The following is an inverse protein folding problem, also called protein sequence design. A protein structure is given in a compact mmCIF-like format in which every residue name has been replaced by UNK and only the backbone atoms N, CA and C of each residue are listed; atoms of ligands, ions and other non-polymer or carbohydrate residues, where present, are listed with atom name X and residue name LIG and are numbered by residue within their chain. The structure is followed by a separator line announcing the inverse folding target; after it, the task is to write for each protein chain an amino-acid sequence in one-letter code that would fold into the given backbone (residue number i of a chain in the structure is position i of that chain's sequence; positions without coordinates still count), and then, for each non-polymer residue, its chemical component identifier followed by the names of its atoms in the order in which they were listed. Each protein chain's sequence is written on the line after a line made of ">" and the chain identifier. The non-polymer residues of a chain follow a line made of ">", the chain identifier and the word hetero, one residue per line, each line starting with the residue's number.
data_IF_007919260957
#
_entry.id   IF_007919260957
#
_cell.length_a   1.000
_cell.length_b   1.000
_cell.length_c   1.000
_cell.angle_alpha   90.00
_cell.angle_beta   90.00
_cell.angle_gamma   90.00
#
_symmetry.space_group_name_H-M   'P 1'
#
loop_
_entity.id
_entity.type
_entity.pdbx_description
1 polymer ?
#
# COMPACT_ATOMS: atom_id res chain seq x y z
N UNK A 1 17.44 47.48 -3.88
CA UNK A 1 18.17 46.02 -4.72
C UNK A 1 17.28 45.05 -3.55
N UNK A 2 16.23 44.32 -4.81
CA UNK A 2 15.42 43.11 -4.61
C UNK A 2 15.43 42.10 -5.28
N UNK A 3 15.93 41.18 -5.51
CA UNK A 3 15.86 39.92 -5.93
C UNK A 3 16.16 38.72 -4.47
N UNK A 4 15.55 37.44 -4.31
CA UNK A 4 15.03 36.98 -5.29
C UNK A 4 13.51 36.30 -5.00
N UNK A 5 12.27 35.67 -5.27
CA UNK A 5 12.08 34.80 -5.92
C UNK A 5 11.93 33.74 -4.84
N UNK A 6 10.55 33.62 -4.43
CA UNK A 6 10.11 32.18 -4.19
C UNK A 6 8.72 32.17 -4.77
N UNK A 7 8.64 31.13 -5.96
CA UNK A 7 7.26 30.49 -6.58
C UNK A 7 6.89 29.31 -5.76
N UNK A 8 6.26 29.07 -4.89
CA UNK A 8 5.53 28.27 -4.24
C UNK A 8 4.41 27.31 -5.16
N UNK A 9 5.43 26.62 -5.80
CA UNK A 9 4.72 25.83 -6.27
C UNK A 9 4.79 24.67 -5.40
N UNK A 10 3.58 24.60 -4.64
CA UNK A 10 2.58 23.89 -4.15
C UNK A 10 2.24 22.26 -4.78
N UNK A 11 3.21 21.75 -5.58
CA UNK A 11 3.28 20.26 -6.10
C UNK A 11 2.59 19.36 -5.01
N UNK A 12 1.39 19.07 -5.16
CA UNK A 12 0.72 18.16 -4.29
C UNK A 12 1.17 17.06 -3.77
N UNK A 13 1.82 17.10 -2.37
CA UNK A 13 1.99 16.04 -1.52
C UNK A 13 1.90 14.64 -2.31
N UNK A 14 2.30 14.11 -2.97
CA UNK A 14 2.19 12.61 -2.82
C UNK A 14 2.73 11.87 -2.07
N UNK A 15 2.07 10.84 -1.25
CA UNK A 15 3.13 10.39 -0.49
C UNK A 15 4.14 9.13 -0.83
N UNK A 16 5.31 8.81 -0.25
CA UNK A 16 6.30 7.96 -1.21
C UNK A 16 5.75 6.96 -1.77
N UNK A 17 4.44 6.32 -1.21
CA UNK A 17 4.25 4.94 -1.74
C UNK A 17 2.46 5.18 -2.62
N UNK A 18 2.67 6.14 -3.76
CA UNK A 18 1.45 7.05 -4.11
C UNK A 18 1.47 5.56 -5.49
N UNK A 19 0.44 5.11 -5.54
CA UNK A 19 0.75 4.07 -7.16
C UNK A 19 1.34 2.68 -6.71
N UNK A 20 1.83 2.49 -5.78
CA UNK A 20 2.88 1.36 -5.46
C UNK A 20 1.96 0.06 -4.92
N UNK A 21 2.15 -1.03 -5.28
CA UNK A 21 1.41 -2.32 -4.49
C UNK A 21 3.08 -2.96 -3.67
N UNK A 22 1.98 -3.06 -2.48
CA UNK A 22 3.29 -3.62 -1.25
C UNK A 22 1.87 -4.70 -0.72
N UNK A 23 2.72 -5.60 -0.61
CA UNK A 23 2.17 -6.88 0.35
C UNK A 23 2.88 -6.70 2.00
N UNK A 24 1.84 -7.15 2.72
CA UNK A 24 2.38 -6.99 4.15
C UNK A 24 1.91 -8.66 4.71
N UNK A 25 3.26 -9.33 5.10
CA UNK A 25 2.86 -10.56 5.89
C UNK A 25 2.43 -10.25 6.99
N UNK A 26 1.79 -10.87 7.98
CA UNK A 26 1.82 -10.44 9.58
C UNK A 26 0.79 -9.51 10.12
N UNK A 27 0.17 -8.95 9.02
CA UNK A 27 -0.37 -7.86 8.70
C UNK A 27 -1.57 -7.23 9.40
N UNK A 28 -1.69 -8.46 10.53
CA UNK A 28 -3.09 -9.17 11.50
C UNK A 28 -2.89 -8.01 12.88
N UNK A 29 -1.46 -8.39 13.30
CA UNK A 29 -1.21 -7.77 14.85
C UNK A 29 0.33 -7.38 14.84
N UNK A 30 0.53 -6.63 15.77
CA UNK A 30 1.74 -5.47 16.02
C UNK A 30 2.38 -4.77 14.89
N UNK A 31 3.47 -5.12 14.69
CA UNK A 31 4.76 -4.45 14.12
C UNK A 31 3.60 -4.54 12.47
N UNK A 32 3.62 -5.40 11.65
CA UNK A 32 3.14 -5.66 10.89
C UNK A 32 1.66 -5.05 10.39
N UNK A 33 0.99 -4.88 11.61
CA UNK A 33 -0.51 -3.72 11.69
C UNK A 33 0.41 -2.66 11.08
N UNK A 34 0.74 -1.77 11.94
CA UNK A 34 1.84 -0.85 11.99
C UNK A 34 1.98 -0.35 10.58
N UNK A 35 2.64 -1.40 10.19
CA UNK A 35 3.56 -1.11 8.63
C UNK A 35 2.30 -0.79 7.55
N UNK A 36 1.61 -1.79 7.94
CA UNK A 36 0.09 -1.84 6.88
C UNK A 36 -0.76 -0.40 6.87
N UNK A 37 -0.71 0.01 7.96
CA UNK A 37 -1.54 1.11 8.33
C UNK A 37 -0.53 2.49 7.53
N UNK A 38 1.07 2.60 7.70
CA UNK A 38 1.79 3.66 7.52
C UNK A 38 1.72 3.45 5.77
N UNK A 39 1.95 2.07 5.33
CA UNK A 39 2.22 2.32 3.78
C UNK A 39 0.84 2.95 2.73
N UNK A 40 -0.35 2.35 3.69
CA UNK A 40 -1.33 2.76 3.34
C UNK A 40 -1.93 4.53 3.31
N UNK A 41 -1.41 5.38 4.17
CA UNK A 41 -1.20 6.88 4.27
C UNK A 41 -0.48 7.30 3.42
N UNK A 42 0.73 6.63 3.28
CA UNK A 42 1.58 7.19 2.07
C UNK A 42 1.49 6.53 0.35
N UNK A 43 -0.22 6.16 0.47
CA UNK A 43 -1.03 6.20 -1.05
C UNK A 43 -0.85 4.33 -1.70
N UNK A 44 -0.14 3.55 -0.86
CA UNK A 44 -0.13 1.88 -1.09
C UNK A 44 -0.95 1.51 -1.20
N UNK A 45 -1.25 0.40 -2.28
CA UNK A 45 -1.91 -0.83 -2.48
C UNK A 45 -1.82 -1.81 -2.09
N UNK A 46 -2.44 -2.14 -1.03
CA UNK A 46 -2.32 -3.07 -0.14
C UNK A 46 -3.50 -4.74 0.36
N UNK A 47 -2.58 -6.01 0.59
CA UNK A 47 -3.62 -7.12 0.76
C UNK A 47 -3.89 -7.27 2.00
N UNK A 48 -5.12 -5.75 2.83
CA UNK A 48 -5.93 -6.44 3.71
C UNK A 48 -7.11 -5.82 4.05
N UNK A 49 -8.34 -5.84 4.51
CA UNK A 49 -9.27 -5.54 5.31
C UNK A 49 -9.51 -4.13 5.83
N UNK A 50 -8.67 -4.55 6.44
CA UNK A 50 -8.40 -3.36 8.03
C UNK A 50 -7.84 -1.88 7.28
N UNK A 51 -6.95 -1.91 6.15
CA UNK A 51 -6.42 -0.84 5.58
C UNK A 51 -7.16 0.42 5.08
N UNK A 52 -8.78 -0.22 4.31
CA UNK A 52 -9.90 0.24 4.01
C UNK A 52 -9.92 1.22 4.65
N UNK A 53 -10.27 1.63 5.95
CA UNK A 53 -10.12 3.25 6.83
C UNK A 53 -9.44 4.25 6.28
N UNK A 54 -7.86 3.75 6.25
CA UNK A 54 -6.80 4.54 5.65
C UNK A 54 -7.22 5.07 4.28
N UNK A 55 -7.22 4.10 3.70
CA UNK A 55 -7.28 4.40 2.03
C UNK A 55 -8.81 5.07 1.62
N UNK A 56 -9.45 5.54 2.81
CA UNK A 56 -10.96 6.62 3.05
C UNK A 56 -11.89 5.66 2.41
N UNK A 57 -11.84 4.72 2.47
CA UNK A 57 -12.98 3.55 2.10
C UNK A 57 -12.97 2.63 0.78
N UNK A 58 -11.57 3.44 -0.14
CA UNK A 58 -11.60 2.92 -1.76
C UNK A 58 -10.93 1.03 -1.43
N UNK A 59 -11.39 0.72 -1.87
CA UNK A 59 -11.50 -1.08 -2.29
C UNK A 59 -10.78 -1.43 -3.11
N UNK A 60 -10.70 -0.40 -4.10
CA UNK A 60 -9.86 -0.87 -4.88
C UNK A 60 -8.47 -0.28 -5.19
N UNK A 61 -8.03 -0.20 -3.70
CA UNK A 61 -6.41 -0.16 -3.42
C UNK A 61 -6.09 -1.00 -2.08
N UNK A 62 -7.23 -2.26 -2.18
CA UNK A 62 -7.50 -3.23 -1.34
C UNK A 62 -7.19 -4.55 -1.98
N UNK A 63 -5.97 -5.35 -1.55
CA UNK A 63 -6.14 -7.27 -2.27
C UNK A 63 -6.90 -7.61 -1.08
N UNK A 64 -7.87 -8.13 -0.59
CA UNK A 64 -7.71 -9.17 0.81
C UNK A 64 -6.96 -10.56 0.32
N UNK A 65 -6.45 -10.83 0.73
CA UNK A 65 -5.85 -12.47 0.36
C UNK A 65 -5.92 -13.28 2.21
N UNK A 66 -6.35 -14.18 2.40
CA UNK A 66 -6.33 -15.09 3.72
C UNK A 66 -5.64 -16.15 3.10
N UNK A 67 -4.32 -17.13 4.79
CA UNK A 67 -4.28 -18.03 4.19
C UNK A 67 -2.92 -18.33 4.75
N UNK A 68 -2.80 -19.69 5.48
CA UNK A 68 -1.18 -19.84 5.66
C UNK A 68 -0.33 -19.59 5.00
N UNK A 69 0.57 -18.53 4.89
CA UNK A 69 1.88 -18.38 4.47
C UNK A 69 3.15 -19.28 4.50
N UNK A 70 2.75 -20.47 5.26
CA UNK A 70 3.72 -21.77 4.67
C UNK A 70 3.44 -22.80 3.72
N UNK A 71 2.06 -22.55 3.16
CA UNK A 71 1.54 -23.12 1.85
C UNK A 71 1.80 -22.75 0.79
N UNK A 72 2.44 -23.40 -0.15
CA UNK A 72 3.40 -22.26 -1.48
C UNK A 72 2.00 -22.06 -2.13
N UNK A 73 0.31 -22.86 -2.23
CA UNK A 73 -0.56 -22.31 -3.05
C UNK A 73 -1.32 -21.26 -2.64
N UNK A 74 -1.05 -20.99 -1.26
CA UNK A 74 -1.26 -19.50 -0.50
C UNK A 74 -0.29 -18.54 -0.93
N UNK A 75 0.81 -18.84 -1.38
CA UNK A 75 2.05 -17.66 -1.51
C UNK A 75 1.61 -17.55 -2.79
N UNK A 76 1.63 -18.28 -3.87
CA UNK A 76 0.79 -17.89 -5.01
C UNK A 76 0.12 -17.01 -5.53
N UNK A 77 -1.21 -17.53 -4.74
CA UNK A 77 -2.61 -16.71 -4.52
C UNK A 77 -2.13 -15.16 -4.35
N UNK A 78 -1.05 -15.11 -3.15
CA UNK A 78 -1.46 -13.48 -2.64
C UNK A 78 -0.34 -12.95 -3.80
N UNK A 79 0.55 -13.90 -4.35
CA UNK A 79 1.31 -12.68 -5.36
C UNK A 79 0.57 -12.46 -6.06
N UNK A 80 0.03 -13.46 -7.02
CA UNK A 80 -0.77 -13.54 -8.44
C UNK A 80 -1.73 -12.61 -8.46
N UNK A 81 -2.51 -12.36 -7.00
CA UNK A 81 -3.69 -11.89 -6.43
C UNK A 81 -3.50 -10.24 -6.63
N UNK A 82 -2.14 -10.07 -6.23
CA UNK A 82 -1.93 -8.55 -5.96
C UNK A 82 -1.16 -8.31 -7.54
N UNK A 83 -0.96 -8.69 -8.37
CA UNK A 83 -0.73 -8.71 -9.12
C UNK A 83 -1.72 -8.72 -10.66
N UNK A 84 -2.62 -9.63 -10.43
CA UNK A 84 -4.03 -9.14 -10.88
C UNK A 84 -4.60 -8.10 -10.39
N UNK A 85 -4.61 -7.67 -9.47
CA UNK A 85 -5.47 -6.53 -8.47
C UNK A 85 -4.76 -5.03 -9.10
N UNK A 86 -3.36 -5.03 -9.36
CA UNK A 86 -2.71 -4.28 -9.37
C UNK A 86 -1.88 -3.39 -10.14
N UNK A 87 -1.80 -5.10 -11.06
CA UNK A 87 -0.46 -5.02 -12.52
C UNK A 87 0.84 -4.78 -12.30
N UNK A 88 1.02 -4.99 -10.67
CA UNK A 88 2.56 -4.75 -10.03
C UNK A 88 2.53 -5.34 -8.61
N UNK A 89 3.80 -5.81 -8.16
CA UNK A 89 4.33 -5.70 -6.79
C UNK A 89 5.92 -5.07 -6.78
N UNK A 90 5.66 -3.76 -5.90
CA UNK A 90 6.91 -3.28 -5.78
C UNK A 90 7.50 -3.42 -4.06
N UNK A 91 7.25 -3.97 -3.42
CA UNK A 91 7.72 -4.11 -2.25
C UNK A 91 6.81 -5.66 -1.58
N UNK A 92 7.31 -6.34 -0.75
CA UNK A 92 7.27 -7.44 0.09
C UNK A 92 7.83 -7.22 1.38
#
# INVERSE_FOLDING_TARGET
>A
MTHPGENNYHTGEMGQFDGRAVIITGSSNGIGRAAAVLFAKEGAMETKSMVLAVNGGDEKKVFLARGDICKEEVMKEIVDGTVNAFGRLDVL
#
